data_IF_112210073667
#
_entry.id   IF_112210073667
#
_cell.length_a   1.000
_cell.length_b   1.000
_cell.length_c   1.000
_cell.angle_alpha   90.00
_cell.angle_beta   90.00
_cell.angle_gamma   90.00
#
_symmetry.space_group_name_H-M   'P 1'
#
loop_
_entity.id
_entity.type
_entity.pdbx_description
1 polymer ?
#
# COMPACT_ATOMS: atom_id res chain seq x y z
N UNK A 1 17.48 0.27 -4.94
CA UNK A 1 16.36 0.90 -5.25
C UNK A 1 15.89 2.10 -4.16
N UNK A 2 15.31 3.60 -4.62
CA UNK A 2 15.03 4.25 -2.80
C UNK A 2 13.79 4.52 -3.73
N UNK A 3 12.72 4.85 -2.48
CA UNK A 3 11.34 5.06 -3.06
C UNK A 3 11.00 6.51 -2.25
N UNK A 4 10.52 7.31 -2.44
CA UNK A 4 10.34 8.34 -1.69
C UNK A 4 8.34 8.80 -1.71
N UNK A 5 7.39 8.06 -0.79
CA UNK A 5 6.46 8.68 -1.62
C UNK A 5 5.28 8.15 -2.52
N UNK A 6 5.80 6.98 -3.08
CA UNK A 6 5.28 6.36 -4.40
C UNK A 6 6.26 6.65 -5.33
N UNK A 7 7.27 7.70 -5.61
CA UNK A 7 8.28 8.36 -6.31
C UNK A 7 9.39 7.36 -6.29
N UNK A 8 9.93 6.96 -7.66
CA UNK A 8 11.56 6.21 -7.75
C UNK A 8 12.30 7.48 -7.68
N UNK A 9 12.89 7.39 -6.21
CA UNK A 9 13.71 8.66 -5.81
C UNK A 9 15.49 8.39 -6.39
N UNK A 10 15.68 7.06 -6.43
CA UNK A 10 16.94 6.87 -7.16
C UNK A 10 17.13 5.12 -7.31
N UNK A 11 18.27 4.71 -7.57
CA UNK A 11 18.83 3.24 -7.74
C UNK A 11 20.15 3.21 -7.85
N UNK A 12 20.73 2.18 -7.06
CA UNK A 12 22.06 1.84 -7.40
C UNK A 12 22.20 0.74 -7.02
N UNK A 13 23.44 0.10 -7.36
CA UNK A 13 23.76 -1.45 -7.81
C UNK A 13 25.06 -1.65 -6.98
N UNK A 14 25.06 -2.27 -5.75
CA UNK A 14 25.75 -2.85 -5.44
C UNK A 14 27.00 -4.23 -5.89
N UNK A 15 28.04 -4.46 -5.96
CA UNK A 15 28.77 -5.40 -6.71
C UNK A 15 28.48 -6.85 -5.89
N UNK A 16 28.50 -7.91 -6.25
CA UNK A 16 28.92 -9.10 -5.88
C UNK A 16 29.81 -9.23 -5.04
N UNK A 17 29.57 -9.65 -3.87
CA UNK A 17 30.71 -9.93 -2.33
C UNK A 17 31.18 -8.55 -1.87
N UNK A 18 30.67 -7.45 -2.07
CA UNK A 18 30.34 -5.95 -1.64
C UNK A 18 29.48 -5.93 -0.52
N UNK A 19 29.93 -5.42 0.80
CA UNK A 19 28.91 -5.06 1.69
C UNK A 19 27.56 -3.69 1.15
N UNK A 20 26.79 -4.45 1.16
CA UNK A 20 25.97 -3.53 0.43
C UNK A 20 24.99 -2.62 1.33
N UNK A 21 25.59 -1.92 2.87
CA UNK A 21 24.88 -1.02 3.43
C UNK A 21 25.61 0.31 3.49
N UNK A 22 26.80 0.23 2.59
CA UNK A 22 27.53 1.90 2.46
C UNK A 22 26.97 2.27 0.69
N UNK A 23 26.42 1.35 0.30
CA UNK A 23 25.53 1.75 -1.24
C UNK A 23 24.32 2.01 -0.63
N UNK A 24 24.13 1.40 0.25
CA UNK A 24 22.58 1.99 0.49
C UNK A 24 22.06 3.06 1.25
N UNK A 25 23.31 3.50 2.04
CA UNK A 25 24.03 4.73 2.68
C UNK A 25 24.08 5.67 1.83
N UNK A 26 24.94 5.78 0.89
CA UNK A 26 25.11 6.65 -0.24
C UNK A 26 23.84 6.49 -0.96
N UNK A 27 23.32 5.95 -1.39
CA UNK A 27 21.93 6.00 -2.67
C UNK A 27 20.57 7.19 -1.42
N UNK A 28 20.62 6.66 -0.23
CA UNK A 28 19.71 7.69 0.50
C UNK A 28 20.20 8.64 0.83
N UNK A 29 21.35 9.06 0.51
CA UNK A 29 22.06 10.77 0.07
C UNK A 29 21.95 11.42 -1.04
N UNK A 30 22.12 10.65 -1.66
CA UNK A 30 22.24 11.45 -3.30
C UNK A 30 20.34 10.86 -4.13
N UNK A 31 20.20 10.45 -3.31
CA UNK A 31 18.52 10.09 -4.00
C UNK A 31 17.92 11.70 -4.07
N UNK A 32 17.14 11.76 -4.84
CA UNK A 32 16.06 12.93 -5.09
C UNK A 32 15.19 13.23 -3.80
N UNK A 33 15.10 14.15 -3.24
CA UNK A 33 14.40 15.11 -2.29
C UNK A 33 12.88 14.84 -2.41
N UNK A 34 12.05 14.10 -2.13
CA UNK A 34 10.62 13.97 -2.16
C UNK A 34 9.76 14.99 -1.49
N UNK A 35 9.04 15.63 -1.27
CA UNK A 35 7.92 16.22 -0.17
C UNK A 35 6.94 15.15 -0.45
N UNK A 36 6.91 15.46 0.81
CA UNK A 36 5.38 14.58 1.05
C UNK A 36 3.94 15.11 0.88
N UNK A 37 3.15 14.28 0.24
CA UNK A 37 1.90 14.63 -0.57
C UNK A 37 0.85 15.26 0.53
N UNK A 38 0.41 16.39 -0.10
CA UNK A 38 -0.81 17.06 0.58
C UNK A 38 -2.03 16.48 -0.54
N UNK A 39 -2.56 15.64 0.80
CA UNK A 39 -3.83 15.58 0.23
C UNK A 39 -4.71 16.51 -0.25
N UNK A 40 -5.54 16.20 -1.62
CA UNK A 40 -5.75 14.47 -2.00
C UNK A 40 -4.38 14.75 -2.67
N UNK A 41 -3.46 15.47 -3.65
CA UNK A 41 -2.53 15.61 -4.73
C UNK A 41 -1.44 14.56 -4.13
N UNK A 42 -1.10 13.27 -4.89
CA UNK A 42 -0.42 12.67 -4.90
C UNK A 42 1.21 13.17 -4.99
N UNK A 43 2.51 12.46 -4.54
CA UNK A 43 3.89 12.50 -5.03
C UNK A 43 4.67 12.27 -6.03
N UNK A 44 3.81 11.55 -6.60
CA UNK A 44 4.16 10.33 -7.95
C UNK A 44 2.70 10.03 -9.06
N UNK A 45 2.84 9.52 -10.06
CA UNK A 45 1.71 9.22 -10.69
C UNK A 45 1.47 8.09 -10.12
N UNK A 46 -0.17 7.87 -10.08
CA UNK A 46 -0.21 6.56 -9.89
C UNK A 46 0.51 5.69 -10.88
N UNK A 47 0.51 5.39 -12.02
CA UNK A 47 0.97 4.47 -12.80
C UNK A 47 2.40 4.30 -12.18
N UNK A 48 2.89 5.04 -12.12
CA UNK A 48 4.64 4.93 -11.30
C UNK A 48 4.30 3.94 -9.82
N UNK A 49 3.76 4.67 -9.28
CA UNK A 49 3.30 3.83 -7.65
C UNK A 49 3.18 2.71 -7.91
N UNK A 50 2.31 2.45 -8.73
CA UNK A 50 1.46 1.11 -9.20
C UNK A 50 2.91 -0.37 -9.79
N UNK A 51 3.84 0.37 -10.39
CA UNK A 51 4.66 -0.01 -11.20
C UNK A 51 5.66 -0.54 -9.95
N UNK A 52 6.20 0.59 -9.12
CA UNK A 52 6.88 0.45 -7.65
C UNK A 52 6.37 -0.62 -6.99
N UNK A 53 5.47 -0.78 -6.54
CA UNK A 53 3.88 -1.35 -5.92
C UNK A 53 4.06 -2.68 -5.96
N UNK A 54 3.95 -3.19 -7.15
CA UNK A 54 4.19 -4.55 -8.08
C UNK A 54 5.39 -4.94 -8.22
N UNK A 55 6.39 -4.02 -8.49
CA UNK A 55 8.42 -4.79 -8.75
C UNK A 55 8.67 -5.16 -6.46
N UNK A 56 7.84 -4.20 -5.83
CA UNK A 56 7.85 -4.69 -4.31
C UNK A 56 7.61 -6.00 -4.19
N UNK A 57 6.49 -6.18 -4.98
CA UNK A 57 5.82 -7.60 -4.58
C UNK A 57 6.61 -8.96 -5.14
N UNK A 58 7.57 -8.48 -6.11
CA UNK A 58 7.87 -9.66 -6.40
C UNK A 58 9.08 -10.02 -5.98
N UNK A 59 9.06 -11.45 -6.48
CA UNK A 59 9.96 -12.35 -5.59
C UNK A 59 11.21 -12.44 -5.53
N UNK A 60 12.19 -11.89 -4.23
CA UNK A 60 13.04 -12.14 -4.40
C UNK A 60 13.53 -10.36 -3.95
N UNK A 61 12.56 -9.32 -4.11
CA UNK A 61 12.91 -8.20 -3.48
C UNK A 61 13.10 -8.35 -2.11
N UNK A 62 13.78 -7.51 -1.67
CA UNK A 62 13.95 -7.60 -0.15
C UNK A 62 13.92 -5.45 0.27
N UNK A 63 13.15 -5.34 1.39
CA UNK A 63 13.08 -4.21 2.29
C UNK A 63 14.28 -4.21 2.56
N UNK A 64 15.22 -3.17 2.68
CA UNK A 64 16.12 -3.07 3.82
C UNK A 64 15.80 -1.67 4.65
N UNK A 65 15.22 -0.50 4.75
CA UNK A 65 14.81 0.40 5.45
C UNK A 65 13.68 1.29 5.13
N UNK A 66 12.65 1.23 6.00
CA UNK A 66 11.21 1.27 6.04
C UNK A 66 11.36 3.08 6.89
N UNK A 67 10.78 3.95 6.53
CA UNK A 67 10.87 5.16 7.07
C UNK A 67 9.54 5.31 7.20
N UNK A 68 8.50 5.32 8.40
CA UNK A 68 7.11 5.66 9.15
C UNK A 68 6.64 3.59 8.96
N UNK A 69 5.23 4.22 8.24
CA UNK A 69 4.85 3.14 8.29
C UNK A 69 4.12 2.45 6.78
N UNK A 70 4.36 1.28 6.80
CA UNK A 70 3.89 1.01 5.03
C UNK A 70 2.77 0.75 4.89
N UNK A 71 1.85 1.27 4.29
CA UNK A 71 0.34 1.27 3.98
C UNK A 71 -0.02 1.45 2.49
N UNK A 72 -1.24 0.90 2.03
CA UNK A 72 -1.78 1.04 0.76
C UNK A 72 -3.37 1.49 1.31
N UNK A 73 -3.46 2.72 0.45
CA UNK A 73 -4.96 2.81 -0.28
C UNK A 73 -6.05 1.94 0.05
N UNK A 74 -6.91 1.83 0.73
CA UNK A 74 -8.07 1.13 1.30
C UNK A 74 -8.70 0.73 0.22
N UNK A 75 -9.12 1.99 -0.47
CA UNK A 75 -10.13 1.75 -2.15
C UNK A 75 -8.85 2.44 -3.34
N UNK A 76 -7.68 1.50 -2.91
CA UNK A 76 -6.65 1.33 -4.32
C UNK A 76 -7.27 0.44 -5.42
N UNK A 77 -6.94 -0.06 -6.31
CA UNK A 77 -6.98 -0.71 -7.62
C UNK A 77 -6.33 -2.29 -7.44
N UNK A 78 -5.30 -2.28 -6.56
CA UNK A 78 -4.38 -3.23 -5.80
C UNK A 78 -5.97 -4.42 -5.70
N UNK A 79 -6.06 -3.67 -4.51
CA UNK A 79 -7.66 -5.00 -3.87
C UNK A 79 -8.64 -5.73 -4.58
N UNK A 80 -9.11 -5.12 -6.01
CA UNK A 80 -9.73 -5.58 -7.17
C UNK A 80 -8.54 -6.59 -8.00
N UNK A 81 -7.43 -6.52 -7.79
CA UNK A 81 -6.49 -7.30 -8.95
C UNK A 81 -7.55 -8.90 -9.06
N UNK A 82 -7.10 -9.68 -8.06
CA UNK A 82 -8.05 -11.31 -8.01
C UNK A 82 -9.10 -10.77 -8.67
N UNK A 83 -10.29 -10.17 -8.14
CA UNK A 83 -11.35 -9.62 -8.94
C UNK A 83 -11.64 -9.56 -10.84
N UNK A 84 -10.36 -8.63 -11.16
CA UNK A 84 -10.44 -8.13 -12.28
C UNK A 84 -9.51 -8.86 -13.17
N UNK A 85 -8.53 -9.53 -12.76
CA UNK A 85 -8.16 -10.41 -13.18
C UNK A 85 -8.43 -11.07 -14.29
N UNK A 86 -8.46 -10.28 -15.66
CA UNK A 86 -8.85 -10.34 -17.11
C UNK A 86 -8.44 -11.44 -17.36
N UNK A 87 -8.97 -12.21 -18.29
CA UNK A 87 -8.39 -14.00 -19.00
C UNK A 87 -7.26 -13.36 -19.85
N UNK A 88 -5.98 -14.68 -20.01
CA UNK A 88 -4.92 -14.31 -20.61
C UNK A 88 -4.69 -14.24 -21.88
N UNK A 89 -6.16 -14.47 -22.61
CA UNK A 89 -6.44 -15.06 -24.15
C UNK A 89 -8.15 -13.90 -24.00
N UNK A 90 -8.65 -14.13 -25.58
CA UNK A 90 -9.72 -13.03 -25.86
C UNK A 90 -10.73 -14.38 -25.74
N UNK A 91 -10.47 -15.44 -26.43
CA UNK A 91 -11.33 -16.42 -25.91
C UNK A 91 -12.46 -16.66 -24.58
N UNK A 92 -11.02 -16.28 -23.63
CA UNK A 92 -11.39 -16.98 -22.26
C UNK A 92 -12.06 -15.31 -22.10
N UNK A 93 -12.01 -13.91 -22.22
CA UNK A 93 -12.16 -13.22 -22.23
C UNK A 93 -13.92 -13.20 -22.69
N UNK A 94 -14.38 -13.52 -23.67
CA UNK A 94 -15.64 -13.69 -24.36
C UNK A 94 -16.60 -14.82 -23.57
N UNK A 95 -15.85 -16.02 -22.74
CA UNK A 95 -16.59 -16.66 -21.87
C UNK A 95 -16.70 -15.84 -20.72
N UNK A 96 -16.22 -15.04 -20.19
CA UNK A 96 -16.29 -14.09 -18.79
C UNK A 96 -17.18 -13.10 -19.24
N UNK A 97 -17.23 -12.76 -20.34
CA UNK A 97 -18.07 -11.40 -20.45
C UNK A 97 -19.27 -11.87 -20.99
N UNK A 98 -19.32 -13.14 -21.18
CA UNK A 98 -20.99 -14.51 -21.53
C UNK A 98 -21.48 -14.31 -20.37
N UNK A 99 -20.82 -14.24 -19.23
CA UNK A 99 -20.65 -14.94 -17.63
C UNK A 99 -21.28 -13.82 -16.87
N UNK A 100 -20.65 -12.73 -17.15
CA UNK A 100 -20.90 -11.33 -16.47
C UNK A 100 -21.78 -10.91 -17.18
N UNK A 101 -22.06 -10.53 -18.09
CA UNK A 101 -23.36 -9.99 -19.15
C UNK A 101 -24.81 -10.91 -18.96
N UNK A 102 -24.88 -11.77 -18.10
CA UNK A 102 -25.58 -12.32 -17.58
C UNK A 102 -26.76 -11.78 -17.10
N UNK A 103 -27.70 -10.90 -17.24
CA UNK A 103 -28.52 -10.20 -16.82
C UNK A 103 -28.47 -9.18 -15.38
N UNK A 104 -27.48 -8.76 -15.11
CA UNK A 104 -27.73 -8.95 -13.38
C UNK A 104 -27.94 -6.74 -13.70
N UNK A 105 -29.54 -6.65 -13.30
CA UNK A 105 -29.96 -5.36 -13.76
C UNK A 105 -29.35 -4.23 -12.70
N UNK A 106 -28.58 -3.55 -13.56
CA UNK A 106 -27.81 -2.37 -13.14
C UNK A 106 -29.10 -1.31 -13.13
N UNK A 107 -30.91 -1.56 -13.71
CA UNK A 107 -31.76 -0.62 -13.59
C UNK A 107 -32.14 -0.28 -12.78
N UNK A 108 -31.85 -0.76 -11.16
CA UNK A 108 -32.24 -0.57 -9.44
C UNK A 108 -31.15 0.52 -9.53
N UNK A 109 -30.12 0.91 -9.82
CA UNK A 109 -29.51 2.20 -9.03
C UNK A 109 -30.55 3.39 -9.45
N UNK A 110 -31.03 3.63 -8.32
CA UNK A 110 -31.69 4.51 -8.04
C UNK A 110 -31.30 6.22 -7.63
N UNK A 111 -31.11 6.87 -8.49
CA UNK A 111 -29.77 8.09 -8.59
C UNK A 111 -30.69 9.13 -7.28
N UNK A 112 -31.05 8.56 -6.62
CA UNK A 112 -31.13 9.62 -5.10
C UNK A 112 -30.88 9.41 -3.95
N UNK A 113 -29.95 8.13 -4.27
CA UNK A 113 -29.74 7.05 -2.70
C UNK A 113 -28.22 7.53 -2.11
N UNK A 114 -27.21 8.68 -2.72
CA UNK A 114 -25.94 8.88 -2.43
C UNK A 114 -25.62 9.29 -0.99
N UNK A 115 -26.88 10.30 -0.36
CA UNK A 115 -26.73 11.03 1.10
C UNK A 115 -26.81 10.28 1.94
N UNK A 116 -26.84 8.68 2.30
CA UNK A 116 -27.19 8.03 3.18
C UNK A 116 -26.31 7.13 3.81
N UNK A 117 -24.82 7.87 4.17
CA UNK A 117 -23.85 6.93 4.16
C UNK A 117 -23.86 6.68 5.66
N UNK A 118 -24.02 5.69 6.20
CA UNK A 118 -23.61 4.89 7.62
C UNK A 118 -22.51 5.49 8.00
N UNK A 119 -22.59 6.43 9.07
CA UNK A 119 -21.43 6.95 10.07
C UNK A 119 -20.76 5.60 10.37
N UNK A 120 -19.84 5.03 10.20
CA UNK A 120 -19.07 4.48 10.85
C UNK A 120 -18.01 4.95 11.33
N UNK A 121 -18.30 4.96 13.02
CA UNK A 121 -17.80 6.07 13.95
C UNK A 121 -16.32 4.46 14.07
N UNK A 122 -15.29 5.17 14.05
CA UNK A 122 -13.98 4.55 14.40
C UNK A 122 -13.39 4.37 15.71
N UNK A 123 -14.12 3.73 17.04
CA UNK A 123 -13.51 3.58 18.31
C UNK A 123 -11.96 4.33 18.02
N UNK A 124 -11.19 4.63 18.37
CA UNK A 124 -9.82 4.84 18.10
C UNK A 124 -9.45 4.87 19.93
N UNK A 125 -9.30 2.93 20.28
CA UNK A 125 -8.57 2.61 21.03
C UNK A 125 -6.65 3.01 21.46
N UNK A 126 -7.20 3.47 21.94
CA UNK A 126 -5.49 4.82 22.25
C UNK A 126 -5.13 3.60 23.63
N UNK A 127 -4.11 2.21 22.87
CA UNK A 127 -3.39 1.53 23.75
C UNK A 127 -2.28 2.61 24.41
N UNK A 128 -2.83 2.09 25.91
CA UNK A 128 -2.21 2.35 27.11
C UNK A 128 -0.91 1.97 26.55
N UNK A 129 0.25 2.82 26.72
CA UNK A 129 2.02 2.63 27.34
C UNK A 129 2.13 1.76 28.36
N UNK A 130 2.39 0.18 28.52
CA UNK A 130 3.51 -0.21 29.24
C UNK A 130 4.97 0.28 29.21
N UNK A 131 4.67 1.21 30.96
CA UNK A 131 6.46 1.57 31.27
C UNK A 131 6.26 0.93 32.57
N UNK A 132 7.26 0.08 33.07
CA UNK A 132 7.92 -0.70 34.15
C UNK A 132 8.02 0.50 35.52
N UNK A 133 7.86 -0.23 36.52
CA UNK A 133 8.51 0.45 37.60
C UNK A 133 8.72 -0.58 39.42
N UNK A 134 8.76 -1.37 39.48
CA UNK A 134 9.42 -1.77 40.50
C UNK A 134 8.58 -1.48 42.28
N UNK A 135 8.65 -2.81 42.60
CA UNK A 135 8.32 -3.13 44.31
C UNK A 135 7.43 -3.20 44.96
N UNK A 136 6.95 -4.00 45.91
CA UNK A 136 7.45 -4.54 46.74
C UNK A 136 6.17 -5.08 47.68
N UNK A 137 5.48 -6.19 48.25
CA UNK A 137 4.78 -6.31 49.18
C UNK A 137 3.13 -6.05 50.23
N UNK A 138 2.31 -7.42 49.73
CA UNK A 138 1.28 -7.17 50.61
C UNK A 138 1.30 -8.08 51.73
N UNK A 139 0.19 -8.26 52.59
CA UNK A 139 -0.76 -7.03 53.06
C UNK A 139 -1.26 -7.44 54.75
N UNK A 140 -2.44 -6.58 55.29
CA UNK A 140 -2.59 -6.87 56.61
C UNK A 140 -2.48 -8.11 57.71
N UNK A 141 -3.74 -8.14 58.98
CA UNK A 141 -5.03 -7.99 59.16
C UNK A 141 -4.79 -5.89 59.88
#
# INVERSE_FOLDING_TARGET
MLVRHGRLAGTAVAPAGTDPVPVVASLRAAGEVVEPPALPAPAALVAETELVARWLEQDGVRLVELEGTWASPLHGAAGLVQRLRLPASTDELDHLLDDALAPTTWDAVDAGGLDSRPQVEVEVETGRALASGGAAAQPSP
#
